data_IF_912167938471
#
_entry.id   IF_912167938471
#
_cell.length_a   1.000
_cell.length_b   1.000
_cell.length_c   1.000
_cell.angle_alpha   90.00
_cell.angle_beta   90.00
_cell.angle_gamma   90.00
#
_symmetry.space_group_name_H-M   'P 1'
#
loop_
_entity.id
_entity.type
_entity.pdbx_description
1 polymer ?
#
# COMPACT_ATOMS: atom_id res chain seq x y z
N UNK A 1 -12.91 -26.33 29.99
CA UNK A 1 -12.87 -25.55 28.79
C UNK A 1 -11.63 -24.93 28.57
N UNK A 2 -11.17 -25.41 27.26
CA UNK A 2 -10.10 -25.63 26.64
C UNK A 2 -9.77 -23.96 26.23
N UNK A 3 -8.55 -23.40 27.25
CA UNK A 3 -8.55 -22.06 26.75
C UNK A 3 -7.71 -22.34 25.06
N UNK A 4 -8.26 -22.05 24.11
CA UNK A 4 -7.06 -22.20 22.98
C UNK A 4 -6.57 -20.87 22.86
N UNK A 5 -5.17 -21.48 22.79
CA UNK A 5 -4.02 -20.41 22.74
C UNK A 5 -4.47 -19.82 21.67
N UNK A 6 -4.62 -18.47 20.98
CA UNK A 6 -4.42 -17.62 19.93
C UNK A 6 -3.20 -17.60 19.23
N UNK A 7 -3.56 -17.66 18.21
CA UNK A 7 -2.15 -18.18 17.17
C UNK A 7 -1.26 -16.32 16.89
N UNK A 8 -0.37 -16.41 17.31
CA UNK A 8 0.61 -14.93 17.25
C UNK A 8 -0.20 -14.05 16.37
N UNK A 9 -0.59 -14.07 14.98
CA UNK A 9 -1.23 -13.42 14.08
C UNK A 9 -2.24 -13.20 14.70
N UNK A 10 -3.37 -13.61 15.28
CA UNK A 10 -4.52 -13.18 15.30
C UNK A 10 -4.40 -12.44 16.86
N UNK A 11 -3.51 -12.57 17.76
CA UNK A 11 -3.07 -11.83 18.74
C UNK A 11 -2.75 -9.82 17.95
N UNK A 12 -1.62 -10.10 16.84
CA UNK A 12 -0.98 -8.93 16.76
C UNK A 12 -2.57 -8.26 15.83
N UNK A 13 -3.51 -8.97 15.11
CA UNK A 13 -4.30 -8.42 14.22
C UNK A 13 -5.55 -7.80 15.33
N UNK A 14 -5.44 -8.10 16.44
CA UNK A 14 -6.52 -7.79 17.39
C UNK A 14 -5.92 -6.40 18.18
N UNK A 15 -4.60 -6.70 18.57
CA UNK A 15 -3.80 -5.45 18.70
C UNK A 15 -3.60 -4.11 17.81
N UNK A 16 -4.09 -4.81 16.83
CA UNK A 16 -3.88 -2.89 15.37
C UNK A 16 -5.46 -2.87 15.99
N UNK A 17 -6.24 -3.62 15.96
CA UNK A 17 -7.64 -3.21 15.91
C UNK A 17 -8.05 -2.33 17.23
N UNK A 18 -7.57 -2.91 18.64
CA UNK A 18 -7.55 -2.12 19.59
C UNK A 18 -6.88 -0.79 19.80
N UNK A 19 -6.01 -1.00 18.58
CA UNK A 19 -4.74 0.75 18.59
C UNK A 19 -6.01 1.54 18.12
N UNK A 20 -6.81 0.93 16.88
CA UNK A 20 -7.68 1.86 16.31
C UNK A 20 -8.53 2.20 17.02
N UNK A 21 -9.23 1.82 18.01
CA UNK A 21 -10.47 2.04 18.65
C UNK A 21 -10.19 2.86 19.21
N UNK A 22 -9.26 2.83 19.95
CA UNK A 22 -8.43 3.56 21.30
C UNK A 22 -7.92 4.56 20.76
N UNK A 23 -7.42 5.15 19.62
CA UNK A 23 -6.99 5.80 19.61
C UNK A 23 -5.26 6.43 19.62
N UNK A 24 -5.06 5.17 19.87
CA UNK A 24 -3.10 4.86 20.25
C UNK A 24 -2.55 4.90 19.05
N UNK A 25 -2.50 5.93 18.79
CA UNK A 25 -1.20 6.24 17.52
C UNK A 25 -0.25 5.57 17.65
N UNK A 26 0.55 5.46 18.82
CA UNK A 26 2.00 5.10 18.22
C UNK A 26 1.75 3.53 18.42
N UNK A 27 0.80 3.01 19.30
CA UNK A 27 0.55 1.69 19.66
C UNK A 27 0.38 1.06 17.68
N UNK A 28 -0.70 1.93 16.86
CA UNK A 28 -1.35 1.27 16.03
C UNK A 28 0.05 1.04 14.92
N UNK A 29 0.88 2.35 14.99
CA UNK A 29 1.87 2.21 14.20
C UNK A 29 3.23 0.72 14.45
N UNK A 30 3.21 0.66 15.55
CA UNK A 30 3.68 -0.25 16.09
C UNK A 30 3.70 -1.85 16.03
N UNK A 31 1.60 -1.56 15.34
CA UNK A 31 1.26 -2.66 15.32
C UNK A 31 0.53 -2.84 13.89
N UNK A 32 1.22 -1.93 12.95
CA UNK A 32 0.35 -2.40 11.72
C UNK A 32 2.22 -3.15 10.93
N UNK A 33 1.22 -4.00 9.77
CA UNK A 33 2.41 -4.96 9.23
C UNK A 33 3.34 -4.41 8.75
N UNK A 34 4.91 -4.91 8.85
CA UNK A 34 5.95 -5.05 9.16
C UNK A 34 6.52 -4.98 7.51
N UNK A 35 5.95 -6.01 6.81
CA UNK A 35 6.37 -6.41 5.61
C UNK A 35 5.05 -6.58 4.51
N UNK A 36 5.38 -6.70 3.20
CA UNK A 36 4.50 -7.22 2.47
C UNK A 36 3.48 -7.89 2.69
N UNK A 37 4.07 -9.45 3.76
CA UNK A 37 3.81 -11.02 3.75
C UNK A 37 2.66 -10.63 4.98
N UNK A 38 3.26 -9.72 5.85
CA UNK A 38 2.45 -9.45 6.84
C UNK A 38 0.97 -8.37 6.57
N UNK A 39 1.42 -7.20 5.51
CA UNK A 39 -0.02 -6.83 5.00
C UNK A 39 -0.38 -7.76 4.40
N UNK A 40 0.07 -8.51 3.82
CA UNK A 40 -1.76 -9.47 2.99
C UNK A 40 -1.73 -10.20 3.73
N UNK A 41 -1.84 -11.03 4.67
CA UNK A 41 -1.79 -12.00 5.87
C UNK A 41 -3.09 -11.35 6.78
N UNK A 42 -2.93 -9.55 6.41
CA UNK A 42 -3.96 -9.28 7.51
C UNK A 42 -5.04 -8.44 6.64
N UNK A 43 -5.10 -7.78 5.17
CA UNK A 43 -5.54 -7.20 4.18
C UNK A 43 -6.14 -7.81 3.47
N UNK A 44 -5.63 -9.25 2.89
CA UNK A 44 -5.18 -9.55 1.46
C UNK A 44 -6.40 -10.78 1.42
N UNK A 45 -6.41 -11.21 0.01
CA UNK A 45 -6.62 -12.62 0.06
C UNK A 45 -5.96 -14.09 0.32
N UNK A 46 -6.66 -14.80 1.07
CA UNK A 46 -6.15 -16.56 1.17
C UNK A 46 -6.54 -16.57 0.26
N UNK A 47 -5.60 -16.84 -0.63
CA UNK A 47 -6.10 -17.74 -2.00
C UNK A 47 -5.88 -19.38 -1.68
N UNK A 48 -5.17 -20.22 -0.97
CA UNK A 48 -5.41 -21.56 -0.99
C UNK A 48 -6.73 -21.78 -0.20
N UNK A 49 -7.17 -20.88 0.86
CA UNK A 49 -8.47 -21.18 1.19
C UNK A 49 -9.51 -20.76 0.44
N UNK A 50 -9.31 -19.79 -0.57
CA UNK A 50 -10.62 -19.09 -1.13
C UNK A 50 -11.26 -18.27 -0.15
N UNK A 51 -10.77 -17.79 0.77
CA UNK A 51 -11.41 -17.10 1.55
C UNK A 51 -10.68 -15.52 1.68
N UNK A 52 -10.93 -14.10 2.37
CA UNK A 52 -10.64 -13.22 3.15
C UNK A 52 -9.96 -13.06 4.15
N UNK A 53 -8.87 -12.45 4.53
CA UNK A 53 -8.26 -12.20 5.43
C UNK A 53 -8.94 -11.61 6.31
N UNK A 54 -8.66 -11.25 7.91
CA UNK A 54 -9.75 -10.87 8.81
C UNK A 54 -10.07 -9.28 8.71
N UNK A 55 -9.16 -8.57 8.18
CA UNK A 55 -9.29 -7.22 7.84
C UNK A 55 -9.45 -6.65 6.82
N UNK A 56 -9.92 -8.11 5.94
CA UNK A 56 -9.92 -7.55 4.11
C UNK A 56 -10.76 -6.42 4.27
N UNK A 57 -12.12 -6.72 4.38
CA UNK A 57 -13.37 -5.67 4.43
C UNK A 57 -12.81 -4.51 4.96
N UNK A 58 -11.66 -3.79 5.69
CA UNK A 58 -11.73 -2.66 6.62
C UNK A 58 -10.43 -2.47 6.17
N UNK A 59 -9.52 -3.38 5.15
CA UNK A 59 -8.50 -2.74 4.86
C UNK A 59 -8.05 -0.98 4.44
N UNK A 60 -9.15 -0.79 3.91
CA UNK A 60 -8.87 0.51 3.47
C UNK A 60 -9.02 1.47 4.31
N UNK A 61 -9.40 1.60 5.64
CA UNK A 61 -9.76 2.27 6.68
C UNK A 61 -8.11 2.51 7.64
N UNK A 62 -7.97 1.46 8.04
CA UNK A 62 -6.25 1.19 8.20
C UNK A 62 -5.57 1.58 7.41
N UNK A 63 -5.15 1.99 5.99
CA UNK A 63 -4.72 2.02 5.30
C UNK A 63 -4.57 3.70 5.16
N UNK A 64 -6.12 4.36 5.01
CA UNK A 64 -6.16 5.83 5.05
C UNK A 64 -5.81 6.11 6.65
N UNK A 65 -5.62 5.74 7.88
CA UNK A 65 -5.36 6.35 9.36
C UNK A 65 -3.96 5.95 9.20
N UNK A 66 -3.58 4.97 8.74
CA UNK A 66 -2.27 5.07 8.04
C UNK A 66 -1.23 6.32 7.91
N UNK A 67 -1.78 6.67 6.62
CA UNK A 67 -1.22 7.94 5.57
C UNK A 67 -1.43 9.11 6.28
N UNK A 68 -2.65 9.23 7.12
CA UNK A 68 -3.34 10.19 7.60
C UNK A 68 -1.93 10.73 8.70
N UNK A 69 -1.67 9.59 9.76
CA UNK A 69 -0.90 9.81 10.72
C UNK A 69 0.46 10.15 10.16
N UNK A 70 1.18 9.63 8.39
CA UNK A 70 2.53 10.42 8.38
C UNK A 70 2.35 11.48 8.06
N UNK A 71 1.21 12.29 7.28
CA UNK A 71 1.17 13.75 6.90
C UNK A 71 1.06 14.31 8.36
N UNK A 72 1.21 14.02 8.89
CA UNK A 72 0.99 14.83 10.57
C UNK A 72 2.48 14.82 11.27
N UNK A 73 3.32 14.73 10.41
CA UNK A 73 4.45 14.79 10.51
C UNK A 73 5.28 14.55 11.90
N UNK A 74 4.72 13.80 12.89
CA UNK A 74 5.22 13.17 14.31
C UNK A 74 5.74 12.32 14.34
N UNK A 75 5.43 11.11 13.39
CA UNK A 75 6.34 9.93 13.03
C UNK A 75 7.47 9.81 11.70
N UNK A 76 8.26 10.69 11.86
CA UNK A 76 9.01 10.46 10.76
C UNK A 76 10.00 9.48 10.31
N UNK A 77 10.18 8.91 11.82
CA UNK A 77 11.18 7.62 11.27
C UNK A 77 10.29 6.32 11.06
N UNK A 78 8.77 6.41 11.20
CA UNK A 78 7.96 5.05 10.31
C UNK A 78 8.00 5.44 9.03
N UNK A 79 8.14 6.16 8.29
CA UNK A 79 8.11 6.35 6.86
C UNK A 79 8.71 4.68 6.24
N UNK A 80 10.57 4.61 6.51
CA UNK A 80 10.94 3.57 5.87
C UNK A 80 10.01 2.49 6.37
N UNK A 81 9.08 2.19 6.93
CA UNK A 81 8.37 0.77 7.23
C UNK A 81 7.41 0.84 5.95
N UNK A 82 6.86 2.07 5.34
CA UNK A 82 6.33 2.50 3.91
C UNK A 82 6.84 1.57 3.20
N UNK A 83 8.33 1.73 3.19
CA UNK A 83 9.58 0.85 1.80
C UNK A 83 9.44 -0.41 2.37
N UNK A 84 9.62 -0.58 3.52
CA UNK A 84 9.94 -2.01 3.43
C UNK A 84 8.63 -2.83 3.31
N UNK A 85 7.38 -2.13 3.41
CA UNK A 85 6.41 -3.33 2.94
C UNK A 85 6.01 -3.34 1.52
N UNK A 86 6.55 -2.48 0.75
CA UNK A 86 6.72 -2.29 -0.83
C UNK A 86 7.59 -3.72 -1.21
N UNK A 87 8.69 -3.87 -0.21
CA UNK A 87 9.92 -4.66 -0.77
C UNK A 87 9.45 -6.03 -1.05
N UNK A 88 9.73 -6.48 -2.19
CA UNK A 88 9.24 -8.00 -2.79
C UNK A 88 7.64 -7.98 -3.07
N UNK A 89 6.74 -6.85 -2.73
CA UNK A 89 5.78 -6.69 -2.52
C UNK A 89 5.12 -7.21 -4.61
N UNK A 90 4.06 -6.72 -4.71
CA UNK A 90 3.21 -7.61 -5.81
C UNK A 90 1.89 -6.78 -5.93
N UNK A 91 1.28 -6.69 -7.28
CA UNK A 91 -0.09 -6.15 -6.93
C UNK A 91 -1.30 -7.08 -6.75
N UNK A 92 -2.31 -7.18 -6.02
CA UNK A 92 -3.23 -7.48 -5.96
C UNK A 92 -4.34 -6.30 -5.40
N UNK A 93 -5.29 -6.78 -5.91
CA UNK A 93 -6.93 -6.04 -6.16
C UNK A 93 -6.93 -5.57 -4.47
N UNK A 94 -7.53 -4.69 -4.56
CA UNK A 94 -8.62 -3.73 -3.36
C UNK A 94 -7.46 -3.52 -2.33
N UNK A 95 -7.40 -3.87 -1.24
CA UNK A 95 -6.13 -3.43 0.13
C UNK A 95 -4.70 -3.12 -0.79
N UNK A 96 -4.02 -4.18 -1.48
CA UNK A 96 -2.53 -3.85 -1.56
C UNK A 96 -2.55 -2.82 -3.35
N UNK A 97 -3.74 -2.45 -4.01
CA UNK A 97 -3.30 -1.86 -4.83
C UNK A 97 -4.31 0.07 -4.21
N UNK A 98 -5.26 -0.12 -3.15
CA UNK A 98 -5.14 0.84 -2.28
C UNK A 98 -4.21 1.34 -1.57
N UNK A 99 -3.62 0.45 -0.73
CA UNK A 99 -2.11 0.95 -0.41
C UNK A 99 -0.79 1.35 -1.30
N UNK A 100 -0.78 0.88 -2.26
CA UNK A 100 0.32 1.40 -3.97
C UNK A 100 0.13 2.94 -3.83
N UNK A 101 -1.41 3.07 -4.15
CA UNK A 101 -2.02 4.35 -4.73
C UNK A 101 -1.40 5.35 -3.66
N UNK A 102 -1.70 5.25 -2.38
CA UNK A 102 -1.97 5.85 -1.13
C UNK A 102 0.15 6.05 -0.93
N UNK A 103 1.20 4.89 -1.50
CA UNK A 103 2.30 5.17 -0.47
C UNK A 103 2.73 6.07 -2.28
N UNK A 104 1.98 5.74 -3.09
CA UNK A 104 2.79 6.89 -4.73
C UNK A 104 2.33 8.56 -4.26
N UNK A 105 1.02 8.60 -3.87
CA UNK A 105 0.31 9.79 -3.02
C UNK A 105 1.25 10.46 -2.18
N UNK A 106 1.67 9.93 -0.99
CA UNK A 106 2.26 10.23 -0.27
C UNK A 106 4.18 10.75 -0.09
N UNK A 107 4.42 10.05 -1.56
CA UNK A 107 5.89 10.23 -1.72
C UNK A 107 6.06 11.09 -2.96
N UNK A 108 4.94 11.55 -3.56
CA UNK A 108 4.34 12.83 -4.32
C UNK A 108 4.57 14.22 -3.96
N UNK A 109 3.41 13.96 -3.30
CA UNK A 109 2.82 15.23 -2.47
C UNK A 109 3.84 15.93 -1.24
N UNK A 110 4.55 14.51 -0.93
CA UNK A 110 5.51 15.32 0.44
C UNK A 110 6.99 15.38 -0.11
N UNK A 111 7.23 14.90 -1.18
CA UNK A 111 8.46 15.31 -1.64
C UNK A 111 9.27 14.03 -1.26
N UNK A 112 8.57 13.01 -0.44
CA UNK A 112 9.80 11.81 -0.69
C UNK A 112 10.47 10.63 -1.39
N UNK A 113 11.06 11.24 -2.23
CA UNK A 113 11.62 10.99 -3.11
C UNK A 113 13.30 10.01 -3.04
N UNK A 114 13.59 10.45 -1.81
CA UNK A 114 14.54 9.78 -0.98
C UNK A 114 14.17 8.49 -0.09
N UNK A 115 13.44 8.20 0.24
CA UNK A 115 12.57 7.44 0.90
C UNK A 115 13.25 6.10 -0.64
N UNK A 116 13.40 6.36 -1.75
CA UNK A 116 13.88 5.81 -2.83
C UNK A 116 14.99 5.88 -3.53
N UNK A 117 15.53 6.71 -3.41
CA UNK A 117 16.42 7.39 -3.48
C UNK A 117 18.22 7.04 -3.05
N UNK A 118 17.71 6.63 -1.62
CA UNK A 118 18.94 6.21 -0.82
C UNK A 118 19.01 4.89 -0.63
N UNK A 119 18.04 3.81 -1.30
CA UNK A 119 17.93 2.50 -1.06
C UNK A 119 19.09 2.05 -2.20
N UNK A 120 19.72 0.73 -1.76
CA UNK A 120 20.26 -0.16 -3.17
C UNK A 120 19.63 -0.03 -3.87
N UNK A 121 19.81 0.02 -5.30
CA UNK A 121 19.65 -0.33 -6.72
C UNK A 121 18.83 -1.85 -6.53
N UNK A 122 19.31 -3.22 -5.87
CA UNK A 122 18.43 -4.01 -5.92
C UNK A 122 16.99 -3.57 -5.16
N UNK A 123 17.23 -2.72 -4.04
CA UNK A 123 15.90 -2.95 -3.27
C UNK A 123 14.95 -1.94 -3.87
N UNK A 124 16.05 -0.89 -4.29
CA UNK A 124 14.77 0.33 -5.35
C UNK A 124 14.06 -0.61 -6.18
N UNK A 125 14.48 -1.31 -6.93
CA UNK A 125 14.19 -2.18 -7.87
C UNK A 125 12.94 -2.81 -8.16
N UNK A 126 12.67 -3.30 -7.02
CA UNK A 126 11.31 -4.29 -5.43
C UNK A 126 10.95 -3.36 -5.30
N UNK A 127 11.07 -2.21 -4.76
CA UNK A 127 10.02 -1.27 -4.44
C UNK A 127 9.59 -0.26 -5.06
N UNK A 128 10.04 0.02 -6.33
CA UNK A 128 9.65 0.68 -7.63
C UNK A 128 8.57 -0.16 -8.75
N UNK A 129 9.22 -1.74 -9.28
CA UNK A 129 8.37 -2.94 -9.34
C UNK A 129 7.25 -2.79 -8.29
N UNK A 130 7.10 -3.01 -7.11
CA UNK A 130 5.51 -2.57 -6.61
C UNK A 130 4.67 -1.57 -6.28
N UNK A 131 5.67 -0.71 -6.41
CA UNK A 131 4.58 0.65 -6.57
C UNK A 131 3.81 0.87 -7.86
N UNK A 132 4.42 0.51 -9.20
CA UNK A 132 4.07 0.76 -10.64
C UNK A 132 3.21 -0.99 -11.06
N UNK A 133 3.75 -1.85 -10.40
CA UNK A 133 2.62 -2.95 -10.48
C UNK A 133 1.49 -3.16 -10.49
N UNK A 134 0.45 -3.72 -11.82
CA UNK A 134 -1.05 -3.36 -11.98
C UNK A 134 -1.39 -3.91 -13.44
N UNK A 135 -2.75 -4.56 -13.50
CA UNK A 135 -3.50 -4.51 -14.43
C UNK A 135 -3.07 -3.73 -15.46
N UNK A 136 -2.24 -2.46 -15.36
CA UNK A 136 -2.35 -1.36 -16.41
C UNK A 136 -1.04 -0.67 -16.49
N UNK A 137 -0.03 -1.39 -15.90
CA UNK A 137 0.96 -0.41 -15.35
C UNK A 137 1.43 0.77 -16.15
N UNK A 138 1.81 2.14 -15.82
CA UNK A 138 1.73 3.58 -16.60
C UNK A 138 2.52 3.95 -16.08
N UNK A 139 4.21 3.80 -16.81
CA UNK A 139 5.41 4.78 -16.65
C UNK A 139 4.60 6.15 -16.48
N UNK A 140 5.41 6.82 -15.03
CA UNK A 140 5.12 7.97 -14.62
C UNK A 140 6.15 9.23 -14.83
N UNK A 141 6.16 9.95 -15.86
CA UNK A 141 7.10 10.74 -16.22
C UNK A 141 7.81 11.44 -14.91
N UNK A 142 6.66 12.61 -14.42
CA UNK A 142 6.79 13.39 -13.51
C UNK A 142 7.56 12.68 -12.10
N UNK A 143 7.00 11.80 -11.64
CA UNK A 143 7.94 10.81 -11.19
C UNK A 143 8.80 10.02 -11.22
N UNK A 144 9.69 9.65 -12.28
CA UNK A 144 10.93 9.48 -12.73
C UNK A 144 11.52 10.68 -12.56
N UNK A 145 11.49 11.72 -13.01
CA UNK A 145 12.29 13.03 -13.19
C UNK A 145 12.74 13.48 -11.50
N UNK A 146 12.19 13.29 -10.59
CA UNK A 146 12.65 13.20 -9.35
C UNK A 146 13.38 12.35 -8.54
N UNK A 147 13.51 11.54 -9.10
CA UNK A 147 14.72 10.11 -8.82
C UNK A 147 16.11 10.45 -9.33
N UNK A 148 17.28 10.01 -8.54
CA UNK A 148 18.71 10.17 -9.16
C UNK A 148 18.84 9.36 -10.20
N UNK A 149 19.73 9.61 -11.27
CA UNK A 149 20.15 8.83 -12.66
C UNK A 149 20.05 7.32 -12.29
N UNK A 150 20.58 6.43 -11.08
CA UNK A 150 20.71 5.36 -11.01
C UNK A 150 18.75 4.51 -11.27
N UNK A 151 18.06 5.29 -9.62
CA UNK A 151 16.67 4.48 -9.69
C UNK A 151 15.96 5.19 -10.79
N UNK A 152 15.89 6.26 -11.51
CA UNK A 152 15.67 6.88 -12.70
C UNK A 152 15.23 5.47 -13.85
N UNK A 153 16.97 5.21 -14.28
CA UNK A 153 17.41 4.31 -15.07
C UNK A 153 16.71 3.08 -14.76
N UNK A 154 16.51 2.91 -13.14
CA UNK A 154 16.06 1.34 -12.84
C UNK A 154 14.16 1.21 -13.29
N UNK A 155 13.57 2.58 -12.90
CA UNK A 155 12.44 2.38 -13.23
C UNK A 155 11.93 2.64 -15.15
N UNK A 156 13.01 3.29 -15.59
CA UNK A 156 12.63 3.03 -17.02
C UNK A 156 12.70 1.59 -17.93
N UNK A 157 14.06 0.86 -17.14
CA UNK A 157 13.97 -0.16 -17.56
C UNK A 157 12.90 -1.27 -16.94
N UNK A 158 12.35 -1.25 -15.91
CA UNK A 158 11.16 -1.97 -15.88
C UNK A 158 9.93 -2.08 -16.53
N UNK A 159 10.34 -1.14 -17.78
CA UNK A 159 8.67 -0.54 -18.42
C UNK A 159 9.28 -1.09 -19.60
N UNK A 160 10.43 -0.79 -20.17
CA UNK A 160 10.83 -0.84 -21.72
C UNK A 160 11.43 -2.52 -21.63
N UNK A 161 11.66 -2.95 -20.55
CA UNK A 161 12.06 -4.92 -20.59
C UNK A 161 10.73 -5.28 -20.65
N UNK A 162 9.20 -4.83 -20.77
CA UNK A 162 8.36 -5.76 -20.14
C UNK A 162 8.09 -6.49 -19.43
N UNK A 163 9.12 -6.50 -18.39
CA UNK A 163 9.09 -6.46 -17.14
C UNK A 163 7.18 -6.80 -16.46
N UNK A 164 6.58 -6.12 -16.86
CA UNK A 164 5.08 -5.42 -16.13
C UNK A 164 3.84 -6.86 -16.77
N UNK A 165 4.56 -6.45 -18.26
CA UNK A 165 3.81 -8.15 -19.37
C UNK A 165 3.71 -9.04 -19.16
N UNK A 166 4.90 -9.76 -18.54
CA UNK A 166 4.97 -11.25 -18.21
C UNK A 166 4.26 -11.63 -16.71
N UNK A 167 3.14 -11.06 -16.25
CA UNK A 167 2.49 -11.20 -15.71
C UNK A 167 0.67 -12.10 -16.55
N UNK A 168 1.14 -13.13 -16.94
CA UNK A 168 0.01 -13.75 -17.86
C UNK A 168 -1.37 -13.85 -16.80
N UNK A 169 -1.97 -12.84 -16.21
CA UNK A 169 -3.37 -12.33 -15.90
C UNK A 169 -4.22 -11.64 -16.77
N UNK A 170 -4.91 -12.17 -17.69
CA UNK A 170 -5.57 -11.78 -18.64
C UNK A 170 -6.94 -10.87 -18.02
N UNK A 171 -6.94 -9.51 -18.25
CA UNK A 171 -8.01 -9.00 -17.55
C UNK A 171 -9.32 -9.66 -17.87
N UNK A 172 -10.09 -10.43 -16.91
CA UNK A 172 -11.46 -10.47 -17.46
C UNK A 172 -12.26 -9.67 -17.94
N UNK A 173 -11.79 -8.54 -17.73
CA UNK A 173 -12.40 -7.51 -18.01
C UNK A 173 -12.10 -6.49 -19.57
N UNK A 174 -11.22 -7.01 -20.35
CA UNK A 174 -10.71 -6.10 -21.57
C UNK A 174 -12.11 -5.38 -22.22
N UNK A 175 -13.38 -6.21 -22.92
CA UNK A 175 -14.13 -6.17 -23.49
C UNK A 175 -15.25 -4.74 -23.18
N UNK A 176 -14.83 -4.12 -22.35
CA UNK A 176 -15.39 -2.74 -22.20
C UNK A 176 -14.90 -1.23 -21.96
N UNK A 177 -14.95 -0.85 -23.34
CA UNK A 177 -14.38 0.65 -23.10
C UNK A 177 -14.68 1.38 -22.41
N UNK A 178 -14.96 1.52 -20.82
CA UNK A 178 -15.11 2.38 -20.02
C UNK A 178 -14.01 3.33 -20.11
N UNK A 179 -14.27 4.23 -20.77
CA UNK A 179 -13.49 5.62 -20.53
C UNK A 179 -14.04 6.28 -19.42
N UNK A 180 -13.78 5.46 -17.94
CA UNK A 180 -14.09 5.91 -16.66
C UNK A 180 -12.70 6.16 -16.36
N UNK A 181 -12.32 7.53 -16.46
CA UNK A 181 -11.52 8.51 -16.15
C UNK A 181 -11.74 8.37 -14.51
N UNK A 182 -12.18 7.33 -13.64
CA UNK A 182 -11.81 8.28 -12.24
C UNK A 182 -10.05 8.45 -12.04
N UNK A 183 -10.46 9.92 -11.43
CA UNK A 183 -9.68 10.84 -10.94
C UNK A 183 -9.27 10.48 -9.86
N UNK A 184 -8.19 10.46 -9.53
CA UNK A 184 -7.86 10.68 -7.63
C UNK A 184 -8.50 11.61 -7.21
N UNK A 185 -9.05 12.14 -7.22
CA UNK A 185 -10.54 13.16 -6.64
C UNK A 185 -11.64 12.84 -6.73
N UNK A 186 -12.03 11.58 -7.55
CA UNK A 186 -13.14 10.82 -7.43
C UNK A 186 -13.71 9.77 -6.16
N UNK A 187 -12.18 9.57 -6.04
CA UNK A 187 -12.00 8.07 -5.02
C UNK A 187 -11.66 8.92 -3.63
N UNK A 188 -11.32 10.53 -3.47
CA UNK A 188 -11.08 11.31 -2.27
C UNK A 188 -12.81 11.84 -2.05
N UNK A 189 -13.39 12.78 -2.79
CA UNK A 189 -14.75 13.33 -2.66
C UNK A 189 -15.81 11.92 -1.68
N UNK A 190 -15.45 10.53 -2.23
CA UNK A 190 -16.69 9.92 -2.09
C UNK A 190 -16.56 9.33 -0.58
N UNK A 191 -14.87 9.40 0.06
CA UNK A 191 -14.76 9.35 0.92
C UNK A 191 -14.06 10.27 2.09
N UNK A 192 -14.30 11.56 2.22
CA UNK A 192 -15.01 12.27 2.62
C UNK A 192 -15.58 12.24 4.00
N UNK A 193 -16.72 11.17 3.52
CA UNK A 193 -17.60 11.03 4.64
C UNK A 193 -17.25 10.48 5.70
N UNK A 194 -16.03 9.64 5.95
CA UNK A 194 -15.76 8.68 7.07
C UNK A 194 -15.08 9.63 7.72
N UNK A 195 -14.11 10.38 7.84
CA UNK A 195 -13.13 11.16 8.10
C UNK A 195 -14.21 12.04 9.20
N UNK A 196 -15.01 12.75 8.93
CA UNK A 196 -15.88 13.17 9.88
C UNK A 196 -16.36 13.32 10.92
N UNK A 197 -16.65 11.59 10.41
CA UNK A 197 -17.72 10.65 12.17
C UNK A 197 -15.81 10.47 12.85
N UNK A 198 -15.15 10.87 12.75
CA UNK A 198 -14.32 10.17 13.54
C UNK A 198 -13.31 11.72 14.52
N UNK A 199 -13.81 12.58 14.33
CA UNK A 199 -13.70 13.85 14.98
C UNK A 199 -14.44 14.82 15.68
N UNK A 200 -15.58 14.06 15.70
CA UNK A 200 -16.68 14.35 16.87
C UNK A 200 -17.26 12.89 18.00
N UNK A 201 -16.30 13.54 18.97
CA UNK A 201 -16.92 13.54 20.23
C UNK A 201 -15.27 13.05 21.53
#
# INVERSE_FOLDING_TARGET
AEVQEKRPLEISIQNLYKSMEDKDEQEFLRQFPKDFNQFQNYFGWDTPNDAPHELYEHGVHYIEYLFYLLRTNKYPSYEKNIIRICENGRWEADAVNYFQYHAISHIKENEKYNLINELSDDKAKSVLFFLFDGPHPKFDADFASHLNTSKKQILEELFETGFFDNNENPDPFQDEETNSTYTVSDYIENEHFFIRDIDVN
#
